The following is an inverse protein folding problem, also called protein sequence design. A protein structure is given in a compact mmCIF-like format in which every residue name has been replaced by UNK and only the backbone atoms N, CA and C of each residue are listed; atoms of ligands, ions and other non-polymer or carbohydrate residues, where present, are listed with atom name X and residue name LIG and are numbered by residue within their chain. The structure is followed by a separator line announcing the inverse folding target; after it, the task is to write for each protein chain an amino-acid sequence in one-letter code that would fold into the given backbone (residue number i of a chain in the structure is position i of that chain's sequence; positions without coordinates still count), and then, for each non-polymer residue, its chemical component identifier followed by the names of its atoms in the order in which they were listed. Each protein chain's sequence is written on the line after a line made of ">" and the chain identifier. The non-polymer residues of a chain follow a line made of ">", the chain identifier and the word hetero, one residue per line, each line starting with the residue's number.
data_IF_041084062720
#
_entry.id   IF_041084062720
#
_cell.length_a   1.000
_cell.length_b   1.000
_cell.length_c   1.000
_cell.angle_alpha   90.00
_cell.angle_beta   90.00
_cell.angle_gamma   90.00
#
_symmetry.space_group_name_H-M   'P 1'
#
loop_
_entity.id
_entity.type
_entity.pdbx_description
1 polymer ?
#
# COMPACT_ATOMS: atom_id res chain seq x y z
N UNK A 1 -5.02 -0.37 -4.20
CA UNK A 1 -5.06 -2.42 -3.59
C UNK A 1 -5.00 -2.92 -5.02
N UNK A 2 -4.34 -3.80 -5.60
CA UNK A 2 -4.50 -4.62 -6.82
C UNK A 2 -5.85 -5.37 -6.93
N UNK A 3 -6.26 -5.62 -6.03
CA UNK A 3 -7.48 -6.34 -5.81
C UNK A 3 -8.89 -5.40 -5.94
N UNK A 4 -9.67 -5.46 -6.05
CA UNK A 4 -11.01 -4.75 -6.58
C UNK A 4 -11.74 -4.99 -4.72
N UNK A 5 -12.08 -3.61 -3.99
CA UNK A 5 -12.49 -3.42 -2.92
C UNK A 5 -13.28 -4.84 -2.59
N UNK A 6 -14.03 -4.94 -3.11
CA UNK A 6 -15.64 -5.64 -3.09
C UNK A 6 -15.12 -6.41 -2.64
N UNK A 7 -14.08 -7.24 -3.62
CA UNK A 7 -13.05 -8.75 -3.22
C UNK A 7 -12.43 -8.81 -2.15
N UNK A 8 -11.84 -7.44 -1.43
CA UNK A 8 -11.00 -7.41 -0.30
C UNK A 8 -11.45 -8.89 1.01
N UNK A 9 -12.26 -8.55 1.46
CA UNK A 9 -13.05 -9.58 2.02
C UNK A 9 -13.42 -11.20 2.03
N UNK A 10 -13.77 -11.20 1.00
CA UNK A 10 -13.83 -12.78 0.29
C UNK A 10 -12.15 -13.51 0.30
N UNK A 11 -11.36 -12.31 -0.06
CA UNK A 11 -9.66 -12.92 -0.45
C UNK A 11 -9.40 -13.07 1.54
N UNK A 12 -9.52 -12.09 2.49
CA UNK A 12 -9.25 -12.20 3.76
C UNK A 12 -9.61 -13.88 4.59
N UNK A 13 -11.21 -14.07 4.35
CA UNK A 13 -12.03 -15.38 4.63
C UNK A 13 -10.80 -16.37 3.62
N UNK A 14 -11.00 -16.59 2.90
CA UNK A 14 -10.24 -17.25 2.33
C UNK A 14 -8.62 -17.44 2.82
N UNK A 15 -7.90 -16.85 3.11
CA UNK A 15 -6.14 -16.62 3.82
C UNK A 15 -6.87 -17.08 5.01
N UNK A 16 -7.67 -16.55 5.93
CA UNK A 16 -7.98 -17.24 6.95
C UNK A 16 -8.49 -18.80 7.10
N UNK A 17 -9.19 -19.03 6.56
CA UNK A 17 -9.75 -20.61 6.00
C UNK A 17 -8.40 -21.42 5.39
N UNK A 18 -7.25 -20.71 5.03
CA UNK A 18 -6.31 -21.64 4.66
C UNK A 18 -4.90 -21.41 6.34
N UNK A 19 -5.66 -21.11 7.23
CA UNK A 19 -5.04 -21.72 8.01
C UNK A 19 -4.12 -20.17 8.85
N UNK A 20 -4.08 -19.09 7.82
CA UNK A 20 -3.23 -17.95 8.20
C UNK A 20 -3.66 -17.16 9.47
N UNK A 21 -2.65 -16.94 10.36
CA UNK A 21 -3.07 -15.75 11.13
C UNK A 21 -2.80 -14.25 10.91
N UNK A 22 -1.69 -14.10 9.78
CA UNK A 22 -1.07 -12.71 9.42
C UNK A 22 -1.32 -12.71 7.67
N UNK A 23 -1.17 -10.90 7.26
CA UNK A 23 -1.13 -10.74 6.42
C UNK A 23 -0.08 -10.04 6.09
N UNK A 24 0.48 -9.87 4.62
CA UNK A 24 1.06 -8.60 4.59
C UNK A 24 0.83 -8.28 3.69
N UNK A 25 1.06 -6.68 3.88
CA UNK A 25 0.59 -5.70 2.51
C UNK A 25 1.36 -4.34 2.83
N UNK A 26 2.11 -3.77 1.01
CA UNK A 26 2.64 -2.85 1.02
C UNK A 26 1.92 -1.62 0.83
N UNK A 27 2.25 -0.01 0.57
CA UNK A 27 1.58 1.06 0.55
C UNK A 27 2.43 1.89 -0.20
N UNK A 28 1.65 1.32 -1.95
CA UNK A 28 2.41 2.45 -2.63
C UNK A 28 2.10 3.83 -2.50
N UNK A 29 3.18 4.79 -2.33
CA UNK A 29 3.31 6.24 -2.42
C UNK A 29 2.26 6.56 -3.54
N UNK A 30 2.86 6.65 -4.59
CA UNK A 30 2.91 7.42 -5.76
C UNK A 30 1.02 7.00 -6.10
N UNK A 31 0.73 6.07 -5.65
CA UNK A 31 -1.00 6.07 -5.54
C UNK A 31 -1.83 7.01 -4.37
N UNK A 32 -1.18 6.92 -3.52
CA UNK A 32 -1.73 7.81 -1.86
C UNK A 32 -1.38 9.44 -2.52
N UNK A 33 -0.46 9.68 -3.04
CA UNK A 33 -0.06 11.15 -3.50
C UNK A 33 -0.35 10.96 -4.50
N UNK A 34 -0.69 11.15 -5.60
CA UNK A 34 -0.78 10.98 -7.49
C UNK A 34 -0.25 12.47 -7.74
N UNK A 35 0.34 13.45 -6.89
CA UNK A 35 0.38 14.72 -7.28
C UNK A 35 0.56 15.64 -5.48
N UNK A 36 2.26 15.89 -5.35
CA UNK A 36 2.52 16.53 -4.71
C UNK A 36 1.92 17.24 -3.79
N UNK A 37 1.47 17.04 -2.36
CA UNK A 37 0.59 17.37 -1.47
C UNK A 37 -1.21 17.17 -1.42
N UNK A 38 -1.42 16.10 -2.67
CA UNK A 38 -2.41 15.59 -2.32
C UNK A 38 -2.84 13.88 -2.63
N UNK A 39 -3.88 14.00 -1.69
CA UNK A 39 -3.72 12.46 -0.87
C UNK A 39 -4.89 11.87 -1.66
N UNK A 40 -4.99 10.49 -1.77
CA UNK A 40 -5.88 9.55 -2.14
C UNK A 40 -6.39 8.63 -1.19
N UNK A 41 -7.01 8.53 -0.77
CA UNK A 41 -7.27 7.07 0.55
C UNK A 41 -8.66 6.64 -0.20
N UNK A 42 -9.37 6.70 -1.11
CA UNK A 42 -10.68 6.44 -1.06
C UNK A 42 -10.99 5.13 -2.16
N UNK A 43 -11.99 4.42 -2.68
CA UNK A 43 -12.18 3.29 -3.38
C UNK A 43 -10.85 2.47 -2.89
N UNK A 44 -10.36 1.93 -4.42
CA UNK A 44 -9.28 0.93 -4.12
C UNK A 44 -7.81 1.19 -3.43
N UNK A 45 -8.02 2.65 -2.92
CA UNK A 45 -6.83 3.07 -2.36
C UNK A 45 -7.21 3.12 -0.52
N UNK A 46 -8.49 2.52 -0.03
CA UNK A 46 -8.69 3.17 0.86
C UNK A 46 -8.23 1.96 1.82
N UNK A 47 -7.34 2.10 2.54
CA UNK A 47 -5.93 1.28 3.54
C UNK A 47 -7.12 0.72 4.61
N UNK A 48 -7.54 2.22 5.26
CA UNK A 48 -8.42 1.98 6.33
C UNK A 48 -9.26 0.79 6.74
N UNK A 49 -9.84 0.69 5.35
CA UNK A 49 -11.18 -0.27 5.24
C UNK A 49 -10.52 -1.52 5.27
N UNK A 50 -9.57 -1.81 4.25
CA UNK A 50 -8.63 -2.87 4.49
C UNK A 50 -8.61 -3.63 5.73
N UNK A 51 -7.46 -2.40 6.08
CA UNK A 51 -6.70 -2.83 7.93
C UNK A 51 -8.38 -3.17 8.60
N UNK A 52 -9.51 -2.72 8.83
CA UNK A 52 -10.38 -3.06 9.38
C UNK A 52 -11.39 -4.40 8.80
N UNK A 53 -11.06 -4.48 7.57
CA UNK A 53 -11.49 -6.25 7.13
C UNK A 53 -10.38 -6.99 7.38
N UNK A 54 -9.23 -6.77 7.31
CA UNK A 54 -7.95 -8.00 8.01
C UNK A 54 -8.43 -7.95 9.67
N UNK A 55 -8.95 -6.74 10.11
CA UNK A 55 -8.86 -7.20 11.73
C UNK A 55 -9.93 -8.38 11.61
N UNK A 56 -11.30 -7.82 11.00
CA UNK A 56 -12.62 -8.39 11.08
C UNK A 56 -12.46 -10.02 10.99
N UNK A 57 -11.49 -9.91 10.10
CA UNK A 57 -11.29 -11.71 9.32
C UNK A 57 -10.18 -11.88 10.83
N UNK A 58 -10.24 -11.71 12.25
CA UNK A 58 -8.76 -12.15 12.96
C UNK A 58 -7.18 -12.43 12.22
N UNK A 59 -7.43 -11.82 11.22
CA UNK A 59 -5.55 -11.53 10.68
C UNK A 59 -4.64 -10.63 10.95
N UNK A 60 -4.09 -10.49 11.81
CA UNK A 60 -2.69 -9.34 11.97
C UNK A 60 -2.05 -8.90 10.63
N UNK A 61 -1.42 -8.21 10.78
CA UNK A 61 -1.12 -6.95 9.43
C UNK A 61 0.79 -6.80 10.08
N UNK A 62 1.07 -7.26 8.84
CA UNK A 62 2.30 -6.69 8.61
C UNK A 62 2.78 -5.81 7.31
N UNK A 63 2.23 -4.41 8.22
CA UNK A 63 2.75 -3.47 7.07
C UNK A 63 3.68 -2.84 6.59
N UNK A 64 4.23 -3.02 5.60
CA UNK A 64 5.25 -2.59 4.82
C UNK A 64 4.77 -0.88 4.19
N UNK A 65 4.90 0.24 4.69
CA UNK A 65 4.76 1.17 4.57
C UNK A 65 5.88 1.86 3.50
N UNK A 66 6.50 1.39 2.98
CA UNK A 66 7.50 2.26 2.08
C UNK A 66 8.96 2.83 2.83
N UNK A 67 9.09 4.03 1.95
CA UNK A 67 8.31 4.85 1.35
C UNK A 67 8.58 3.91 -0.33
N UNK A 68 9.84 3.72 -0.39
CA UNK A 68 9.99 2.71 -1.42
C UNK A 68 9.71 0.76 -1.43
N UNK A 69 8.88 0.30 -1.81
CA UNK A 69 8.53 -0.79 -1.92
C UNK A 69 8.70 -2.09 -3.14
N UNK A 70 9.61 -1.13 -3.91
CA UNK A 70 9.74 -2.25 -4.99
C UNK A 70 8.31 -3.11 -5.44
N UNK A 71 7.68 -3.96 -5.34
CA UNK A 71 7.08 -5.10 -5.79
C UNK A 71 6.43 -5.09 -7.15
N UNK A 72 7.21 -5.00 -8.08
CA UNK A 72 7.28 -5.07 -9.32
C UNK A 72 6.01 -4.11 -9.74
N UNK A 73 6.32 -3.24 -8.80
CA UNK A 73 5.18 -1.59 -9.36
C UNK A 73 5.80 -0.38 -9.83
N UNK A 74 4.91 0.38 -10.46
CA UNK A 74 5.36 1.71 -11.28
C UNK A 74 6.54 2.28 -9.78
N UNK A 75 7.49 2.64 -10.67
CA UNK A 75 8.73 3.40 -9.51
C UNK A 75 9.16 2.78 -8.64
N UNK A 76 8.45 1.87 -8.22
CA UNK A 76 8.75 1.27 -7.21
C UNK A 76 8.20 1.55 -6.08
N UNK A 77 6.34 2.18 -6.04
CA UNK A 77 5.88 3.03 -5.33
C UNK A 77 6.36 4.29 -5.01
N UNK A 78 7.21 4.86 -5.71
CA UNK A 78 7.54 6.38 -5.53
C UNK A 78 7.01 6.96 -6.27
N UNK A 79 6.17 8.26 -5.86
CA UNK A 79 5.75 9.28 -6.73
C UNK A 79 6.73 9.60 -7.77
N UNK A 80 5.78 9.90 -8.93
CA UNK A 80 7.12 10.77 -10.10
C UNK A 80 7.50 11.76 -9.99
N UNK A 81 6.35 12.81 -9.26
CA UNK A 81 7.27 14.36 -9.36
C UNK A 81 8.12 14.31 -8.30
N UNK A 82 8.67 13.22 -7.59
CA UNK A 82 10.34 13.81 -6.73
C UNK A 82 11.40 13.75 -7.75
N UNK A 83 11.17 12.98 -9.22
CA UNK A 83 12.06 13.61 -10.21
C UNK A 83 12.08 14.91 -10.63
N UNK A 84 11.03 15.70 -10.39
CA UNK A 84 11.19 17.22 -10.55
C UNK A 84 12.21 18.12 -9.64
N UNK A 85 12.76 17.90 -8.94
CA UNK A 85 13.98 17.82 -7.72
C UNK A 85 15.25 17.58 -8.73
N UNK A 86 16.39 18.80 -9.06
CA UNK A 86 17.07 18.19 -9.66
C UNK A 86 18.36 17.69 -9.12
N UNK A 87 18.35 17.56 -7.67
CA UNK A 87 19.51 17.36 -6.78
C UNK A 87 19.10 15.85 -6.06
N UNK A 88 17.76 15.58 -5.94
CA UNK A 88 17.40 14.12 -5.37
C UNK A 88 18.06 13.43 -5.57
N UNK A 89 18.93 12.90 -4.39
CA UNK A 89 18.98 11.15 -4.68
C UNK A 89 18.20 10.41 -3.71
N UNK A 90 17.69 9.67 -4.69
CA UNK A 90 16.73 8.71 -3.82
C UNK A 90 16.95 7.54 -3.09
N UNK A 91 16.75 7.18 -1.71
CA UNK A 91 17.08 6.56 -0.81
C UNK A 91 18.27 6.55 -0.51
N UNK A 92 18.94 7.95 -0.15
CA UNK A 92 20.19 7.94 0.56
C UNK A 92 19.85 8.85 1.81
N UNK A 93 21.01 9.74 2.37
CA UNK A 93 20.73 10.45 3.43
C UNK A 93 20.27 12.16 3.17
N UNK A 94 19.71 12.32 1.64
CA UNK A 94 19.43 13.35 1.00
C UNK A 94 18.46 13.90 2.29
N UNK A 95 18.80 15.29 2.93
CA UNK A 95 18.01 16.17 3.75
C UNK A 95 16.36 16.56 3.24
#
# INVERSE_FOLDING_TARGET
>A
MRVHPELWNDRLQRIRALGLNAIQVYVPWNLHEPSEGTFDFSGGLNLTRFLTLAQQNNLYVLLRPGPYICSEWEFGGLPYWLLKYDEIELRTYDP
#
